data_IF_892246438734
#
_entry.id   IF_892246438734
#
_cell.length_a   1.000
_cell.length_b   1.000
_cell.length_c   1.000
_cell.angle_alpha   90.00
_cell.angle_beta   90.00
_cell.angle_gamma   90.00
#
_symmetry.space_group_name_H-M   'P 1'
#
loop_
_entity.id
_entity.type
_entity.pdbx_description
1 polymer ?
#
# COMPACT_ATOMS: atom_id res chain seq x y z
N UNK A 1 39.48 -70.18 -25.46
CA UNK A 1 38.26 -69.72 -26.04
C UNK A 1 37.56 -69.38 -24.35
N UNK A 2 37.09 -68.18 -24.38
CA UNK A 2 36.47 -68.12 -23.49
C UNK A 2 35.51 -66.33 -23.84
N UNK A 3 34.20 -66.76 -24.50
CA UNK A 3 33.75 -65.46 -25.05
C UNK A 3 33.05 -64.93 -23.50
N UNK A 4 33.46 -63.60 -23.00
CA UNK A 4 32.88 -62.74 -21.79
C UNK A 4 31.96 -61.87 -22.52
N UNK A 5 30.69 -62.08 -22.32
CA UNK A 5 29.55 -61.19 -22.60
C UNK A 5 29.42 -59.61 -21.65
N UNK A 6 29.46 -58.82 -22.60
CA UNK A 6 29.09 -57.15 -21.54
C UNK A 6 27.73 -57.13 -22.15
N UNK A 7 26.93 -57.05 -20.74
CA UNK A 7 25.66 -56.78 -20.29
C UNK A 7 25.86 -55.60 -20.32
N UNK A 8 25.17 -54.28 -20.83
CA UNK A 8 25.07 -53.01 -21.10
C UNK A 8 23.60 -52.81 -20.21
N UNK A 9 24.25 -51.98 -18.92
CA UNK A 9 22.57 -51.73 -18.48
C UNK A 9 22.81 -50.50 -19.24
N UNK A 10 21.44 -49.91 -19.18
CA UNK A 10 20.73 -48.79 -19.51
C UNK A 10 20.48 -48.24 -18.76
N UNK A 11 20.72 -47.33 -17.92
CA UNK A 11 20.20 -46.55 -17.01
C UNK A 11 19.06 -45.21 -17.53
N UNK A 12 17.72 -45.60 -17.52
CA UNK A 12 17.05 -44.97 -17.37
C UNK A 12 16.81 -44.07 -16.27
N UNK A 13 17.24 -42.68 -16.86
CA UNK A 13 17.35 -41.29 -16.34
C UNK A 13 15.76 -40.48 -16.18
N UNK A 14 15.20 -40.90 -15.43
CA UNK A 14 14.07 -40.14 -14.65
C UNK A 14 14.19 -38.62 -14.89
N UNK A 15 14.38 -37.89 -15.89
CA UNK A 15 13.93 -36.47 -15.68
C UNK A 15 12.55 -36.03 -15.15
N UNK A 16 12.68 -35.75 -13.74
CA UNK A 16 11.55 -35.60 -13.23
C UNK A 16 11.68 -34.01 -13.70
N UNK A 17 10.56 -33.38 -14.40
CA UNK A 17 9.94 -32.53 -15.00
C UNK A 17 9.83 -31.73 -13.61
N UNK A 18 10.21 -30.23 -12.90
CA UNK A 18 9.72 -29.57 -12.16
C UNK A 18 8.61 -28.76 -12.75
N UNK A 19 7.24 -29.02 -12.37
CA UNK A 19 6.14 -28.45 -12.85
C UNK A 19 6.57 -27.17 -12.35
N UNK A 20 6.74 -26.29 -12.38
CA UNK A 20 6.85 -24.64 -11.76
C UNK A 20 5.15 -24.36 -11.73
N UNK A 21 4.15 -24.84 -10.99
CA UNK A 21 3.02 -24.52 -10.42
C UNK A 21 2.88 -22.69 -10.83
N UNK A 22 1.99 -22.14 -11.90
CA UNK A 22 1.93 -21.00 -11.13
C UNK A 22 0.95 -21.46 -10.28
N UNK A 23 0.88 -20.59 -9.12
CA UNK A 23 -0.22 -20.35 -8.25
C UNK A 23 -1.69 -19.95 -9.03
N UNK A 24 -2.61 -20.30 -8.85
CA UNK A 24 -3.59 -19.91 -9.09
C UNK A 24 -4.09 -18.48 -8.96
N UNK A 25 -4.38 -17.64 -9.25
CA UNK A 25 -4.58 -16.11 -9.04
C UNK A 25 -5.53 -15.93 -8.33
N UNK A 26 -5.60 -15.98 -6.55
CA UNK A 26 -6.71 -15.49 -5.49
C UNK A 26 -8.02 -15.41 -6.14
N UNK A 27 -8.98 -16.08 -5.83
CA UNK A 27 -10.66 -15.30 -5.96
C UNK A 27 -10.89 -13.96 -5.25
N UNK A 28 -11.86 -13.13 -5.97
CA UNK A 28 -12.16 -11.77 -5.28
C UNK A 28 -12.27 -12.09 -4.29
N UNK A 29 -12.79 -10.50 -3.27
CA UNK A 29 -13.61 -10.98 -1.34
C UNK A 29 -14.81 -11.24 -2.43
N UNK A 30 -15.56 -12.22 -1.28
CA UNK A 30 -17.02 -12.65 -1.76
C UNK A 30 -17.61 -11.72 -1.35
N UNK A 31 -17.67 -10.15 -1.64
CA UNK A 31 -18.52 -9.20 -1.11
C UNK A 31 -19.48 -8.47 -2.39
N UNK A 32 -20.80 -8.28 -2.37
CA UNK A 32 -21.43 -7.62 -3.72
C UNK A 32 -20.89 -6.41 -3.69
N UNK A 33 -20.65 -6.31 -5.53
CA UNK A 33 -20.31 -5.61 -6.41
C UNK A 33 -21.17 -5.34 -7.67
N UNK A 34 -21.77 -4.04 -7.84
CA UNK A 34 -21.93 -3.42 -9.10
C UNK A 34 -21.47 -3.61 -10.07
N UNK A 35 -21.75 -4.16 -11.14
CA UNK A 35 -21.56 -3.98 -12.96
C UNK A 35 -21.47 -2.81 -13.20
N UNK A 36 -19.94 -2.53 -13.83
CA UNK A 36 -19.84 -1.58 -14.81
C UNK A 36 -20.82 -1.88 -16.01
N UNK A 37 -21.80 -1.38 -16.64
CA UNK A 37 -23.04 -1.22 -17.75
C UNK A 37 -22.00 -1.09 -19.20
N UNK A 38 -20.68 -0.19 -19.17
CA UNK A 38 -20.35 -0.21 -20.57
C UNK A 38 -18.78 0.60 -20.30
N UNK A 39 -18.40 0.98 -21.36
CA UNK A 39 -16.91 1.24 -21.59
C UNK A 39 -16.99 2.84 -21.52
N UNK A 40 -18.00 3.90 -21.88
CA UNK A 40 -17.85 5.44 -21.59
C UNK A 40 -18.06 5.59 -19.87
N UNK A 41 -17.60 7.00 -20.10
CA UNK A 41 -17.39 7.43 -18.27
C UNK A 41 -18.75 7.75 -17.59
N UNK A 42 -20.19 7.82 -18.50
CA UNK A 42 -21.22 7.37 -18.06
C UNK A 42 -21.93 5.94 -17.27
N UNK A 43 -21.03 5.20 -17.59
CA UNK A 43 -21.25 3.48 -17.18
C UNK A 43 -20.25 3.79 -15.69
N UNK A 44 -19.40 3.91 -16.03
CA UNK A 44 -19.03 4.14 -14.29
C UNK A 44 -20.02 3.86 -13.06
N UNK A 45 -19.71 2.51 -12.13
CA UNK A 45 -19.96 2.84 -11.45
C UNK A 45 -20.62 4.00 -10.18
N UNK A 46 -21.68 4.51 -9.87
CA UNK A 46 -22.04 5.19 -9.14
C UNK A 46 -21.50 4.86 -8.01
N UNK A 47 -20.61 5.69 -7.61
CA UNK A 47 -19.95 5.07 -5.85
C UNK A 47 -20.65 5.54 -4.18
N UNK A 48 -21.88 6.25 -4.68
CA UNK A 48 -22.67 6.88 -3.86
C UNK A 48 -23.93 5.80 -3.85
N UNK A 49 -24.60 5.46 -5.17
CA UNK A 49 -25.18 4.98 -5.07
C UNK A 49 -24.77 3.45 -4.62
N UNK A 50 -24.27 2.71 -4.94
CA UNK A 50 -23.43 0.99 -4.36
C UNK A 50 -23.36 1.49 -2.71
N UNK A 51 -22.48 2.63 -2.40
CA UNK A 51 -22.46 2.80 -0.94
C UNK A 51 -23.59 2.28 0.05
N UNK A 52 -24.92 3.44 -0.60
CA UNK A 52 -26.47 3.21 -0.23
C UNK A 52 -26.71 2.18 -0.27
N UNK A 53 -26.87 1.23 -1.24
CA UNK A 53 -27.42 0.25 -1.62
C UNK A 53 -26.85 -0.93 -1.30
N UNK A 54 -25.78 -0.98 -1.31
CA UNK A 54 -24.96 -2.43 -0.76
C UNK A 54 -23.68 -1.98 0.20
N UNK A 55 -23.99 -1.16 1.47
CA UNK A 55 -22.85 -1.04 2.91
C UNK A 55 -22.10 -2.40 2.78
N UNK A 56 -20.90 -1.90 3.26
CA UNK A 56 -20.08 -3.02 3.55
C UNK A 56 -20.00 -3.28 5.27
N UNK A 57 -20.73 -4.26 5.50
CA UNK A 57 -21.07 -4.65 7.05
C UNK A 57 -19.49 -4.98 7.51
N UNK A 58 -19.50 -4.90 9.06
CA UNK A 58 -17.99 -5.30 9.61
C UNK A 58 -17.61 -6.99 9.52
N UNK A 59 -18.77 -7.86 9.22
CA UNK A 59 -18.74 -9.34 8.35
C UNK A 59 -17.99 -9.18 6.85
N UNK A 60 -18.59 -8.21 6.05
CA UNK A 60 -18.30 -8.26 4.75
C UNK A 60 -16.58 -7.96 4.79
N UNK A 61 -16.38 -6.96 5.85
CA UNK A 61 -15.06 -6.34 5.79
C UNK A 61 -13.94 -7.31 6.50
N UNK A 62 -14.18 -8.69 7.22
CA UNK A 62 -13.68 -9.76 7.69
C UNK A 62 -13.19 -10.43 6.41
N UNK A 63 -14.14 -10.09 5.28
CA UNK A 63 -14.02 -11.70 4.18
C UNK A 63 -12.66 -10.74 3.53
N UNK A 64 -12.65 -9.54 3.76
CA UNK A 64 -11.24 -8.58 2.55
C UNK A 64 -10.11 -9.13 3.34
N UNK A 65 -8.69 -9.70 2.87
CA UNK A 65 -7.47 -10.10 2.77
C UNK A 65 -6.84 -9.35 2.12
N UNK A 66 -5.15 -9.28 2.15
CA UNK A 66 -4.33 -8.99 1.46
C UNK A 66 -4.39 -9.73 -0.20
N UNK A 67 -4.53 -11.15 0.27
CA UNK A 67 -4.23 -12.10 -1.10
C UNK A 67 -5.53 -11.82 -1.63
N UNK A 68 -7.04 -11.84 -1.06
CA UNK A 68 -7.95 -12.09 -2.16
C UNK A 68 -8.20 -10.39 -2.79
N UNK A 69 -7.55 -9.40 -2.53
CA UNK A 69 -7.53 -7.69 -3.08
C UNK A 69 -6.70 -8.43 -4.32
N UNK A 70 -5.31 -9.16 -4.25
CA UNK A 70 -4.72 -9.30 -5.95
C UNK A 70 -5.77 -9.75 -6.98
N UNK A 71 -6.72 -10.91 -6.37
CA UNK A 71 -7.56 -11.52 -7.17
C UNK A 71 -8.87 -10.89 -8.02
N UNK A 72 -9.15 -9.40 -6.94
CA UNK A 72 -10.36 -8.34 -7.70
C UNK A 72 -9.48 -7.81 -9.14
N UNK A 73 -10.91 -7.39 -9.34
CA UNK A 73 -10.05 -5.82 -10.71
C UNK A 73 -10.16 -4.89 -10.44
N UNK A 74 -9.44 -3.83 -11.10
CA UNK A 74 -9.32 -2.63 -10.20
C UNK A 74 -10.27 -1.41 -9.84
N UNK A 75 -11.84 -1.79 -10.72
CA UNK A 75 -13.08 -1.58 -10.40
C UNK A 75 -13.48 -1.95 -9.05
N UNK A 76 -13.38 -3.67 -8.94
CA UNK A 76 -13.50 -3.81 -7.78
C UNK A 76 -13.15 -3.24 -6.43
N UNK A 77 -11.79 -3.11 -6.67
CA UNK A 77 -10.92 -2.25 -5.70
C UNK A 77 -11.43 -1.17 -5.62
N UNK A 78 -11.57 -0.08 -6.54
CA UNK A 78 -11.96 0.78 -6.20
C UNK A 78 -13.24 0.78 -5.44
N UNK A 79 -14.44 0.47 -5.86
CA UNK A 79 -15.63 -0.14 -5.23
C UNK A 79 -15.40 -0.56 -4.00
N UNK A 80 -14.62 -1.29 -3.20
CA UNK A 80 -14.00 -1.40 -1.69
C UNK A 80 -13.74 -0.15 -1.30
N UNK A 81 -12.74 0.62 -1.62
CA UNK A 81 -12.08 1.60 -1.35
C UNK A 81 -12.95 2.96 -1.24
N UNK A 82 -14.11 2.53 -2.38
CA UNK A 82 -15.12 3.82 -2.01
C UNK A 82 -16.14 4.12 -0.47
N UNK A 83 -16.29 2.49 -0.57
CA UNK A 83 -17.20 2.11 0.99
C UNK A 83 -16.38 1.96 2.32
N UNK A 84 -15.17 2.25 1.81
CA UNK A 84 -14.25 2.23 3.43
C UNK A 84 -14.01 3.74 3.83
N UNK A 85 -14.28 3.71 5.23
CA UNK A 85 -13.53 5.01 6.23
C UNK A 85 -12.22 5.28 6.13
N UNK A 86 -12.04 6.22 6.56
CA UNK A 86 -10.97 6.94 6.36
C UNK A 86 -9.99 5.99 8.11
N UNK A 87 -10.85 5.55 9.32
CA UNK A 87 -10.21 5.38 10.19
C UNK A 87 -9.61 5.76 11.03
N UNK A 88 -8.89 5.29 11.83
CA UNK A 88 -8.02 6.11 12.99
C UNK A 88 -6.54 5.88 11.62
N UNK A 89 -5.78 7.25 12.02
CA UNK A 89 -4.44 7.60 12.06
C UNK A 89 -3.57 6.23 12.45
N UNK A 90 -3.11 5.52 11.84
CA UNK A 90 -2.52 4.01 11.98
C UNK A 90 -1.28 4.81 13.17
N UNK A 91 -0.53 4.12 14.02
CA UNK A 91 0.33 3.98 14.95
C UNK A 91 1.08 2.93 15.00
N UNK A 92 2.66 2.94 15.00
CA UNK A 92 3.66 1.71 14.76
C UNK A 92 3.77 1.10 13.63
N UNK A 93 4.33 -0.09 13.41
CA UNK A 93 4.99 -0.86 12.15
C UNK A 93 3.78 -1.71 12.12
N UNK A 94 3.53 -1.21 10.59
CA UNK A 94 2.69 -1.75 9.38
C UNK A 94 3.52 -2.69 8.52
N UNK A 95 3.47 -4.06 7.75
CA UNK A 95 4.08 -4.44 6.72
C UNK A 95 3.06 -4.52 5.63
N UNK A 96 3.76 -3.89 5.01
CA UNK A 96 3.42 -3.92 3.62
C UNK A 96 3.35 -4.46 2.31
N UNK A 97 2.42 -4.43 1.09
CA UNK A 97 2.31 -5.36 0.21
C UNK A 97 1.59 -4.66 -0.87
N UNK A 98 2.32 -4.42 -2.17
CA UNK A 98 2.15 -3.80 -3.42
C UNK A 98 1.16 -4.73 -4.16
N UNK A 99 0.22 -4.52 -4.93
CA UNK A 99 -0.41 -5.37 -5.73
C UNK A 99 -1.24 -4.51 -6.68
N UNK A 100 -1.79 -5.54 -7.93
CA UNK A 100 -1.89 -5.06 -9.25
C UNK A 100 -3.16 -5.62 -9.41
N UNK A 101 -4.20 -4.96 -9.94
CA UNK A 101 -5.33 -5.58 -9.61
C UNK A 101 -5.61 -6.18 -11.02
N UNK A 102 -6.50 -7.73 -11.26
CA UNK A 102 -6.60 -8.57 -12.54
C UNK A 102 -7.13 -7.54 -13.45
N UNK A 103 -6.14 -7.82 -14.74
CA UNK A 103 -6.38 -7.37 -15.83
C UNK A 103 -5.76 -5.67 -15.92
N UNK A 104 -4.78 -5.22 -14.78
CA UNK A 104 -4.48 -4.13 -15.09
C UNK A 104 -2.95 -4.26 -15.61
N UNK A 105 -2.64 -3.46 -16.59
CA UNK A 105 -1.22 -3.74 -17.18
C UNK A 105 -0.66 -2.35 -16.38
N UNK A 106 0.19 -2.47 -15.76
CA UNK A 106 1.23 -2.18 -14.96
C UNK A 106 2.07 -1.38 -16.01
N UNK A 107 3.03 -1.43 -17.09
CA UNK A 107 3.34 -1.12 -18.13
C UNK A 107 2.53 0.30 -18.67
N UNK A 108 1.37 0.07 -19.02
CA UNK A 108 0.55 0.77 -19.27
C UNK A 108 0.45 1.78 -18.19
N UNK A 109 0.25 2.38 -17.05
CA UNK A 109 0.21 2.94 -16.54
C UNK A 109 1.44 3.90 -16.12
N UNK A 110 2.88 3.00 -15.61
CA UNK A 110 4.15 4.23 -15.84
C UNK A 110 4.45 4.78 -17.28
N UNK A 111 4.00 4.48 -18.35
CA UNK A 111 4.33 4.68 -19.58
C UNK A 111 2.95 6.24 -19.76
N UNK A 112 2.03 5.73 -18.91
CA UNK A 112 1.50 6.95 -19.38
C UNK A 112 1.82 7.96 -17.97
N UNK A 113 2.36 7.85 -16.98
CA UNK A 113 2.81 8.96 -15.84
C UNK A 113 3.69 9.28 -16.68
N UNK A 114 5.07 8.94 -17.64
CA UNK A 114 6.31 9.37 -18.24
C UNK A 114 5.30 10.61 -19.38
N UNK A 115 4.33 10.27 -19.83
CA UNK A 115 3.89 11.39 -20.94
C UNK A 115 4.10 10.33 -22.10
N UNK A 116 3.89 9.33 -22.20
CA UNK A 116 4.10 8.22 -23.75
C UNK A 116 5.02 8.79 -24.72
N UNK A 117 5.13 7.69 -25.92
CA UNK A 117 5.78 8.14 -26.82
C UNK A 117 7.20 7.20 -26.63
N UNK A 118 8.81 7.90 -27.47
CA UNK A 118 9.85 7.41 -27.36
C UNK A 118 10.77 7.24 -26.08
N UNK A 119 10.19 8.36 -25.18
CA UNK A 119 10.78 8.32 -23.49
C UNK A 119 10.08 7.44 -22.88
N UNK A 120 8.40 6.98 -23.04
CA UNK A 120 7.69 5.63 -22.50
C UNK A 120 8.46 4.42 -22.69
N UNK A 121 9.28 4.05 -24.09
CA UNK A 121 9.68 3.04 -24.65
C UNK A 121 11.05 2.67 -23.49
N UNK A 122 11.60 3.94 -23.13
CA UNK A 122 13.18 3.60 -22.20
C UNK A 122 12.74 3.57 -20.74
N UNK A 123 11.57 4.29 -20.42
CA UNK A 123 10.71 4.03 -19.19
C UNK A 123 10.31 2.60 -19.02
N UNK A 124 9.99 1.87 -19.84
CA UNK A 124 9.13 0.74 -19.81
C UNK A 124 9.90 -0.31 -19.56
N UNK A 125 11.51 0.16 -19.76
CA UNK A 125 12.68 -1.02 -19.23
C UNK A 125 13.07 -0.75 -17.99
N UNK A 126 13.29 0.78 -17.47
CA UNK A 126 13.34 1.34 -16.33
C UNK A 126 12.53 0.69 -15.46
N UNK A 127 11.07 0.93 -15.64
CA UNK A 127 9.87 0.76 -15.30
C UNK A 127 9.70 -0.43 -14.43
N UNK A 128 10.04 -1.50 -15.54
CA UNK A 128 9.86 -3.27 -15.59
C UNK A 128 11.01 -3.53 -13.93
N UNK A 129 12.03 -3.05 -14.09
CA UNK A 129 13.13 -2.85 -12.96
C UNK A 129 12.07 -2.05 -11.50
N UNK A 130 11.76 -0.90 -11.45
CA UNK A 130 11.55 -0.34 -10.92
C UNK A 130 10.61 -0.79 -10.13
N UNK A 131 9.99 -1.93 -10.76
CA UNK A 131 8.29 -3.19 -10.34
C UNK A 131 8.91 -3.50 -9.30
N UNK A 132 9.71 -4.65 -10.13
CA UNK A 132 10.30 -5.60 -9.31
C UNK A 132 11.09 -5.20 -8.17
N UNK A 133 11.84 -3.85 -8.26
CA UNK A 133 13.21 -3.57 -6.92
C UNK A 133 11.64 -3.51 -6.05
N UNK A 134 10.46 -2.50 -6.40
CA UNK A 134 9.74 -1.98 -5.27
C UNK A 134 8.94 -3.22 -4.45
N UNK A 135 8.10 -4.15 -5.14
CA UNK A 135 7.65 -5.67 -4.50
C UNK A 135 8.84 -6.07 -3.19
N UNK A 136 9.96 -6.30 -3.91
CA UNK A 136 11.22 -6.97 -3.14
C UNK A 136 11.96 -5.82 -2.10
N UNK A 137 11.84 -4.68 -1.67
CA UNK A 137 12.63 -3.31 -1.16
C UNK A 137 11.51 -2.76 -0.45
N UNK A 138 9.84 -2.73 -0.53
CA UNK A 138 9.28 -1.58 0.07
C UNK A 138 8.83 -2.62 1.09
N UNK A 139 8.52 -2.76 2.04
CA UNK A 139 8.20 -3.94 3.22
C UNK A 139 7.20 -3.36 3.80
N UNK A 140 6.53 -2.01 4.26
CA UNK A 140 5.83 -1.17 4.93
C UNK A 140 6.26 -0.13 4.96
N UNK A 141 5.17 0.38 6.79
CA UNK A 141 5.67 1.65 7.10
C UNK A 141 5.67 1.64 8.72
N UNK A 142 6.52 2.73 8.98
CA UNK A 142 6.40 3.01 10.30
C UNK A 142 5.88 4.09 10.58
N UNK A 143 4.99 4.24 11.09
CA UNK A 143 3.81 5.23 11.96
C UNK A 143 4.26 5.93 13.01
N UNK A 144 4.55 7.30 13.17
CA UNK A 144 4.76 7.86 14.53
C UNK A 144 3.54 9.08 14.29
N UNK A 145 2.78 8.86 14.99
CA UNK A 145 0.97 9.03 14.81
C UNK A 145 1.10 10.34 15.89
N UNK A 146 1.59 10.46 16.82
CA UNK A 146 1.90 11.53 17.67
C UNK A 146 2.79 12.27 17.12
N UNK A 147 3.34 12.33 16.10
CA UNK A 147 4.11 13.33 15.57
C UNK A 147 3.74 13.72 14.15
N UNK A 148 2.60 13.36 13.77
CA UNK A 148 2.10 12.90 12.23
C UNK A 148 3.21 12.74 11.35
N UNK A 149 3.98 12.29 11.61
CA UNK A 149 5.07 11.51 10.20
C UNK A 149 4.96 9.84 10.01
N UNK A 150 5.68 9.17 9.58
CA UNK A 150 5.98 8.05 8.90
C UNK A 150 6.82 7.74 8.55
N UNK A 151 7.94 6.75 7.92
CA UNK A 151 8.95 6.23 7.14
C UNK A 151 8.16 5.06 6.68
N UNK A 152 9.27 4.66 5.07
CA UNK A 152 9.02 3.35 4.67
C UNK A 152 10.34 2.74 5.16
N UNK A 153 9.44 1.66 5.22
CA UNK A 153 10.76 0.28 5.33
C UNK A 153 11.07 -0.52 4.39
N UNK A 154 12.01 -0.09 4.84
CA UNK A 154 13.14 -0.92 3.02
C UNK A 154 14.05 -1.98 3.60
N UNK A 155 14.05 -3.26 3.13
CA UNK A 155 15.00 -4.30 3.69
C UNK A 155 16.02 -4.53 2.67
N UNK A 156 16.19 -4.40 1.56
CA UNK A 156 17.29 -4.01 0.80
C UNK A 156 17.43 -2.79 -0.01
N UNK A 157 18.79 -2.10 0.02
CA UNK A 157 19.27 -0.71 -0.54
C UNK A 157 20.21 -1.21 -1.41
N UNK A 158 20.70 -2.16 -2.05
CA UNK A 158 21.54 -2.55 -3.17
C UNK A 158 20.83 -2.28 -4.03
N UNK A 159 19.19 -2.68 -4.42
CA UNK A 159 18.89 -2.26 -5.39
C UNK A 159 17.94 -0.59 -5.63
N UNK A 160 18.47 0.03 -4.63
CA UNK A 160 18.22 1.71 -4.82
C UNK A 160 20.07 2.14 -5.37
N UNK A 161 20.57 1.47 -4.96
CA UNK A 161 22.54 1.67 -5.46
C UNK A 161 22.46 2.18 -7.39
N UNK A 162 22.08 1.87 -7.77
CA UNK A 162 22.06 2.44 -9.41
C UNK A 162 21.28 3.63 -9.34
N UNK A 163 20.32 3.93 -8.64
CA UNK A 163 19.97 5.73 -8.72
C UNK A 163 20.17 6.45 -7.40
N UNK A 164 20.64 6.17 -6.08
CA UNK A 164 21.40 6.71 -5.44
C UNK A 164 22.71 6.61 -5.12
N UNK A 165 23.48 5.83 -5.72
CA UNK A 165 24.99 5.90 -5.86
C UNK A 165 25.17 4.72 -4.77
N UNK A 166 27.05 5.10 -4.49
CA UNK A 166 27.90 4.32 -3.58
C UNK A 166 27.47 5.28 -1.93
N UNK A 167 26.97 5.99 -2.08
CA UNK A 167 26.57 7.03 -0.34
C UNK A 167 25.03 5.39 0.00
N UNK A 168 24.73 4.98 -0.63
CA UNK A 168 23.88 4.17 0.31
C UNK A 168 23.74 3.41 0.76
N UNK A 169 25.53 2.52 0.84
CA UNK A 169 25.88 2.04 1.77
C UNK A 169 26.52 2.85 3.46
N UNK A 170 26.09 3.90 3.15
CA UNK A 170 26.53 4.91 4.00
C UNK A 170 25.02 5.25 5.55
N UNK A 171 23.97 4.39 4.81
CA UNK A 171 22.27 4.70 5.28
C UNK A 171 22.72 3.41 6.07
N UNK A 172 22.43 3.83 7.73
CA UNK A 172 22.42 2.69 8.87
C UNK A 172 20.85 2.38 8.57
N UNK A 173 20.91 1.03 9.28
CA UNK A 173 19.79 -0.03 9.90
C UNK A 173 19.43 0.48 10.98
N UNK A 174 18.26 0.60 11.12
CA UNK A 174 17.31 0.92 12.39
C UNK A 174 17.00 -0.21 12.70
N UNK A 175 16.88 -0.90 14.14
CA UNK A 175 15.57 -1.95 14.73
C UNK A 175 14.69 -1.36 14.97
N UNK A 176 13.55 -2.25 14.44
CA UNK A 176 11.96 -1.73 14.38
C UNK A 176 11.09 -2.90 14.30
N UNK A 177 11.28 -3.02 15.69
CA UNK A 177 10.22 -4.35 16.84
C UNK A 177 10.72 -5.37 16.23
N UNK A 178 12.34 -5.59 16.52
CA UNK A 178 13.49 -7.01 16.73
C UNK A 178 13.80 -6.91 15.23
N UNK A 179 13.66 -6.29 14.64
CA UNK A 179 13.96 -6.11 12.55
C UNK A 179 14.96 -4.57 12.28
N UNK A 180 15.82 -5.73 12.24
CA UNK A 180 17.28 -4.39 11.25
C UNK A 180 16.12 -4.27 9.89
N UNK A 181 15.61 -2.82 9.55
CA UNK A 181 15.42 -2.28 8.79
C UNK A 181 16.14 -0.56 8.55
N UNK A 182 15.77 -0.22 6.78
CA UNK A 182 16.22 1.35 6.68
C UNK A 182 14.84 2.12 6.33
N UNK A 183 14.83 2.73 7.16
CA UNK A 183 13.84 3.69 7.38
C UNK A 183 13.89 4.84 6.42
N UNK A 184 13.58 5.08 5.14
CA UNK A 184 13.52 5.95 4.28
C UNK A 184 12.41 6.21 3.87
N UNK A 185 12.41 7.92 3.26
CA UNK A 185 11.78 8.31 2.40
C UNK A 185 10.22 9.11 3.25
N UNK A 186 10.47 9.58 4.15
CA UNK A 186 9.61 10.23 5.47
C UNK A 186 8.54 11.40 4.55
N UNK A 187 7.12 10.80 5.43
CA UNK A 187 6.13 11.40 4.85
C UNK A 187 5.29 11.80 6.03
N UNK A 188 4.50 13.24 5.80
CA UNK A 188 3.61 13.96 6.64
C UNK A 188 1.67 12.84 6.64
N UNK A 189 1.24 13.13 7.90
CA UNK A 189 0.15 12.28 7.92
C UNK A 189 -0.66 13.76 8.05
N UNK A 190 -1.87 13.61 7.24
CA UNK A 190 -3.09 14.03 8.04
C UNK A 190 -4.39 13.72 7.15
N UNK A 191 -5.50 13.98 6.93
CA UNK A 191 -6.72 13.93 6.65
C UNK A 191 -7.29 14.91 5.74
N UNK A 192 -7.76 13.99 4.49
CA UNK A 192 -7.77 15.00 3.30
C UNK A 192 -8.63 13.98 2.38
N UNK A 193 -9.24 14.86 1.60
CA UNK A 193 -10.17 13.77 0.68
C UNK A 193 -8.74 13.15 -0.24
N UNK A 194 -10.13 12.33 -0.58
CA UNK A 194 -9.62 11.15 -1.60
C UNK A 194 -9.47 11.23 -3.13
N UNK A 195 -8.83 11.39 -4.26
CA UNK A 195 -8.38 11.37 -5.64
C UNK A 195 -9.34 11.35 -6.30
N UNK A 196 -9.76 9.21 -5.62
CA UNK A 196 -10.72 8.44 -6.39
C UNK A 196 -12.57 9.05 -6.00
N UNK A 197 -12.36 9.67 -4.65
CA UNK A 197 -13.95 9.63 -4.44
C UNK A 197 -13.82 10.50 -3.44
N UNK A 198 -14.19 12.23 -3.73
CA UNK A 198 -13.92 13.48 -3.09
C UNK A 198 -15.08 13.15 -2.03
N UNK A 199 -15.98 11.99 -1.65
CA UNK A 199 -16.83 12.28 -0.61
C UNK A 199 -16.97 12.16 0.57
N UNK A 200 -15.40 11.21 0.94
CA UNK A 200 -14.61 10.49 1.64
C UNK A 200 -13.53 11.38 2.41
N UNK A 201 -13.31 11.43 3.06
CA UNK A 201 -11.48 11.40 3.46
C UNK A 201 -11.02 10.34 3.25
N UNK A 202 -9.38 10.37 3.35
CA UNK A 202 -8.65 9.46 3.67
C UNK A 202 -7.68 9.75 4.77
N UNK A 203 -6.39 9.39 4.92
CA UNK A 203 -5.62 9.33 5.74
C UNK A 203 -4.05 9.24 4.47
N UNK A 204 -3.91 10.91 4.36
CA UNK A 204 -3.05 11.04 3.41
C UNK A 204 -1.76 11.16 3.84
N UNK A 205 -0.76 10.59 2.94
CA UNK A 205 0.48 10.05 3.33
C UNK A 205 1.38 11.11 2.09
N UNK A 206 1.96 12.15 2.33
CA UNK A 206 2.53 13.21 1.80
C UNK A 206 3.72 13.31 1.66
N UNK A 207 4.62 12.75 0.59
CA UNK A 207 5.98 13.21 0.45
C UNK A 207 6.60 14.46 0.15
N UNK A 208 5.53 15.53 -0.21
CA UNK A 208 6.10 16.68 -1.09
C UNK A 208 6.79 17.78 0.01
N UNK A 209 6.49 17.90 0.88
CA UNK A 209 7.38 18.87 1.68
C UNK A 209 7.95 18.30 3.04
N UNK A 210 8.85 17.44 2.91
CA UNK A 210 9.45 16.62 4.18
C UNK A 210 10.78 16.71 4.36
N UNK A 211 11.38 17.42 3.75
CA UNK A 211 13.15 18.08 3.53
C UNK A 211 12.95 18.92 5.31
N UNK A 212 12.50 19.25 5.71
CA UNK A 212 11.85 20.34 7.12
C UNK A 212 12.19 18.80 7.93
N UNK A 213 11.95 17.59 7.79
CA UNK A 213 11.61 16.49 8.73
C UNK A 213 13.13 15.71 9.46
N UNK A 214 13.08 15.66 10.82
CA UNK A 214 14.38 14.90 11.48
C UNK A 214 14.89 14.16 10.62
N UNK A 215 15.81 13.73 10.32
CA UNK A 215 16.75 12.63 9.83
C UNK A 215 16.14 12.14 7.79
N UNK A 216 15.91 13.53 7.68
CA UNK A 216 15.60 13.52 5.86
C UNK A 216 17.05 13.35 5.39
N UNK A 217 17.04 12.57 4.35
CA UNK A 217 18.43 12.66 3.58
C UNK A 217 18.08 13.32 1.89
N UNK A 218 18.80 13.91 1.95
CA UNK A 218 18.65 14.79 0.35
C UNK A 218 18.58 13.73 -0.90
N UNK A 219 19.33 12.34 -0.38
CA UNK A 219 19.61 11.19 -1.28
C UNK A 219 19.30 10.04 -0.54
N UNK A 220 18.04 9.07 -0.79
CA UNK A 220 17.51 8.83 -1.09
C UNK A 220 16.18 9.88 -1.61
N UNK A 221 15.65 10.07 -0.25
CA UNK A 221 14.72 10.76 -0.24
C UNK A 221 13.55 12.07 -0.62
N UNK A 222 14.47 12.45 -1.61
CA UNK A 222 14.26 13.81 -2.44
C UNK A 222 13.51 12.94 -3.71
N UNK A 223 13.46 11.54 -3.67
CA UNK A 223 12.94 11.16 -4.93
C UNK A 223 11.37 10.93 -4.85
N UNK A 224 10.80 10.67 -3.44
CA UNK A 224 9.41 10.98 -3.23
C UNK A 224 9.35 11.89 -3.75
N UNK A 225 9.59 12.86 -2.99
CA UNK A 225 9.11 14.82 -2.69
C UNK A 225 8.94 14.92 -3.68
N UNK A 226 8.58 16.22 -3.92
CA UNK A 226 8.39 17.38 -5.13
C UNK A 226 9.12 17.35 -6.23
N UNK A 227 10.09 17.33 -5.62
CA UNK A 227 11.75 17.49 -7.11
C UNK A 227 11.70 15.88 -7.40
N UNK A 228 11.18 14.46 -7.26
CA UNK A 228 11.26 13.50 -7.77
C UNK A 228 9.91 13.44 -8.33
N UNK A 229 9.18 12.15 -8.01
CA UNK A 229 8.08 12.04 -8.33
C UNK A 229 6.65 11.87 -7.91
N UNK A 230 6.63 12.92 -6.75
CA UNK A 230 5.87 13.89 -6.52
C UNK A 230 4.26 13.09 -5.41
N UNK A 231 4.84 11.72 -4.94
CA UNK A 231 3.93 10.48 -4.53
C UNK A 231 3.10 11.43 -3.84
N UNK A 232 2.36 10.53 -3.28
CA UNK A 232 1.23 11.05 -2.33
C UNK A 232 0.69 9.47 -2.65
N UNK A 233 -0.09 9.10 -1.37
CA UNK A 233 -0.72 7.89 -1.04
C UNK A 233 -1.72 8.26 -0.01
N UNK A 234 -2.71 7.47 -0.72
CA UNK A 234 -4.09 7.76 0.42
C UNK A 234 -4.27 6.25 1.24
N UNK A 235 -5.05 6.55 2.36
CA UNK A 235 -5.18 5.21 2.74
C UNK A 235 -6.54 5.15 3.53
N UNK A 236 -7.82 4.13 3.40
CA UNK A 236 -8.77 3.83 4.32
C UNK A 236 -8.42 2.50 5.11
N UNK A 237 -9.08 2.26 6.39
CA UNK A 237 -9.37 1.28 7.10
C UNK A 237 -10.52 0.37 6.80
N UNK A 238 -9.87 -0.75 6.51
CA UNK A 238 -10.69 -1.98 6.08
C UNK A 238 -10.94 -2.42 6.83
N UNK A 239 -10.64 -2.81 8.06
CA UNK A 239 -10.51 -2.96 10.08
C UNK A 239 -9.35 -2.65 10.65
N UNK A 240 -9.49 -2.71 11.73
CA UNK A 240 -8.53 -2.77 12.64
C UNK A 240 -7.30 -3.15 12.26
N UNK A 241 -5.78 -2.96 12.32
CA UNK A 241 -4.93 -3.27 11.98
C UNK A 241 -4.80 -3.54 9.91
N UNK A 242 -5.64 -3.25 9.50
CA UNK A 242 -5.81 -3.22 8.26
C UNK A 242 -5.96 -2.63 7.45
N UNK A 243 -5.33 -1.79 6.50
CA UNK A 243 -5.68 -0.49 5.46
C UNK A 243 -5.50 -1.08 4.36
N UNK A 244 -6.10 -0.22 3.36
CA UNK A 244 -6.05 -0.71 2.26
C UNK A 244 -5.81 1.03 1.68
N UNK A 245 -4.44 1.09 0.57
CA UNK A 245 -4.30 2.19 0.14
C UNK A 245 -3.64 1.96 -1.30
N UNK A 246 -4.05 3.56 -1.68
CA UNK A 246 -3.86 4.16 -2.95
C UNK A 246 -2.42 5.01 -3.16
N UNK A 247 -1.25 4.77 -4.16
CA UNK A 247 -0.61 5.58 -4.31
C UNK A 247 -0.46 6.16 -6.16
N UNK A 248 -0.56 7.35 -5.82
CA UNK A 248 -0.37 8.68 -7.18
C UNK A 248 0.70 9.62 -6.89
N UNK A 249 0.87 9.11 -8.23
CA UNK A 249 2.47 9.95 -8.82
C UNK A 249 1.97 10.80 -9.80
N UNK A 250 2.44 12.50 -9.44
CA UNK A 250 2.01 13.69 -9.70
C UNK A 250 0.59 13.67 -10.25
N UNK A 251 0.11 12.97 -8.78
CA UNK A 251 -1.90 13.00 -9.53
C UNK A 251 -2.68 11.75 -10.40
N UNK A 252 -1.55 11.48 -10.86
CA UNK A 252 -1.99 10.27 -11.42
C UNK A 252 -1.50 8.45 -10.88
N UNK A 253 -2.87 8.17 -10.73
CA UNK A 253 -3.17 7.03 -10.18
C UNK A 253 -2.21 5.89 -10.16
N UNK A 254 -1.22 5.14 -9.44
CA UNK A 254 -0.29 4.32 -9.72
C UNK A 254 -0.68 2.92 -9.34
N UNK A 255 -1.09 2.19 -8.15
CA UNK A 255 -0.85 1.21 -7.72
C UNK A 255 -1.97 1.17 -6.61
N UNK A 256 -2.20 0.14 -6.20
CA UNK A 256 -2.61 -0.25 -5.22
C UNK A 256 -1.65 -0.77 -3.63
N UNK A 257 -1.91 -0.69 -2.64
CA UNK A 257 -0.81 -1.39 -1.71
C UNK A 257 -2.04 -1.75 -0.26
N UNK A 258 -1.44 -2.38 0.28
CA UNK A 258 -2.42 -3.03 1.65
C UNK A 258 -1.16 -2.58 2.83
N UNK A 259 -1.66 -2.64 3.87
CA UNK A 259 -0.60 -2.33 5.00
C UNK A 259 -1.38 -3.13 5.95
N UNK A 260 -0.71 -4.20 7.17
CA UNK A 260 -1.04 -5.12 7.79
C UNK A 260 -0.33 -4.70 9.40
N UNK A 261 -1.02 -5.01 10.31
CA UNK A 261 -0.66 -5.36 11.54
C UNK A 261 -1.34 -6.05 12.79
N UNK A 262 -0.47 -7.27 12.48
CA UNK A 262 -1.13 -8.27 13.08
C UNK A 262 -1.55 -8.01 14.61
N UNK A 263 -0.98 -7.62 15.42
CA UNK A 263 -1.04 -7.10 16.77
C UNK A 263 -2.49 -6.21 16.74
N UNK A 264 -2.47 -5.09 16.68
CA UNK A 264 -3.78 -4.60 16.59
C UNK A 264 -4.56 -5.30 15.81
N UNK A 265 -4.82 -5.72 15.07
CA UNK A 265 -5.88 -6.96 14.18
C UNK A 265 -6.47 -7.94 15.15
N UNK A 266 -5.51 -8.73 15.78
CA UNK A 266 -5.80 -9.52 16.77
C UNK A 266 -6.43 -9.10 18.11
N UNK A 267 -6.36 -7.62 18.96
CA UNK A 267 -6.65 -7.33 19.98
C UNK A 267 -7.92 -6.27 19.68
N UNK A 268 -7.86 -6.00 18.50
CA UNK A 268 -9.14 -5.12 18.21
C UNK A 268 -10.17 -5.42 17.24
N UNK A 269 -9.46 -6.69 16.50
CA UNK A 269 -11.31 -7.46 15.41
C UNK A 269 -12.61 -7.87 16.25
N UNK A 270 -12.13 -8.67 18.26
CA UNK A 270 -13.16 -9.12 18.18
C UNK A 270 -14.22 -8.06 18.75
N UNK A 271 -13.62 -6.88 19.04
CA UNK A 271 -14.72 -5.72 19.73
C UNK A 271 -15.41 -5.23 18.19
N UNK A 272 -14.58 -5.13 17.41
CA UNK A 272 -15.12 -4.55 15.54
C UNK A 272 -15.99 -5.01 15.50
N UNK A 273 -15.95 -6.57 15.14
CA UNK A 273 -17.15 -7.80 14.66
C UNK A 273 -18.49 -7.33 15.88
N UNK A 274 -18.05 -7.27 17.02
CA UNK A 274 -19.01 -6.72 18.11
C UNK A 274 -19.96 -5.78 17.74
N UNK A 275 -19.65 -4.91 17.71
CA UNK A 275 -19.95 -3.17 17.64
C UNK A 275 -20.08 -2.92 16.24
N UNK A 276 -19.52 -3.10 15.40
CA UNK A 276 -18.87 -2.30 14.00
C UNK A 276 -18.26 -0.83 14.32
N UNK A 277 -18.16 -0.43 15.39
CA UNK A 277 -17.65 0.78 16.23
C UNK A 277 -16.41 0.74 15.08
N UNK A 278 -15.83 2.14 14.78
CA UNK A 278 -14.66 2.26 14.85
C UNK A 278 -14.69 3.83 15.12
N UNK A 279 -12.84 4.18 16.05
CA UNK A 279 -12.55 5.10 15.64
C UNK A 279 -12.15 5.80 14.69
N UNK A 280 -12.38 7.35 14.35
CA UNK A 280 -12.33 8.27 13.25
C UNK A 280 -11.35 9.10 13.97
N UNK A 281 -9.89 9.12 13.20
CA UNK A 281 -9.28 10.37 13.25
C UNK A 281 -9.74 11.47 12.41
N UNK A 282 -10.16 11.19 11.07
CA UNK A 282 -10.58 11.71 9.94
C UNK A 282 -12.26 12.48 10.02
N UNK A 283 -12.60 13.74 9.89
CA UNK A 283 -13.76 14.30 9.64
C UNK A 283 -14.39 13.15 8.35
N UNK A 284 -15.95 12.76 8.44
CA UNK A 284 -16.66 11.78 7.89
C UNK A 284 -17.79 12.25 7.66
N UNK A 285 -18.26 14.06 7.55
CA UNK A 285 -19.75 14.61 7.58
C UNK A 285 -20.41 15.12 9.09
N UNK A 286 -19.56 14.30 10.22
CA UNK A 286 -19.98 14.55 11.82
C UNK A 286 -19.79 15.70 11.91
N UNK A 287 -19.70 16.35 12.81
CA UNK A 287 -19.39 17.94 13.47
C UNK A 287 -18.57 16.69 14.72
N UNK A 288 -16.86 17.14 15.00
CA UNK A 288 -16.27 16.82 16.30
C UNK A 288 -16.99 17.24 17.32
N UNK A 289 -16.94 16.06 18.87
CA UNK A 289 -17.82 16.88 19.54
C UNK A 289 -16.66 17.90 20.23
N UNK A 290 -17.47 18.63 21.21
CA UNK A 290 -16.53 19.95 21.85
C UNK A 290 -15.41 19.13 22.82
N UNK A 291 -15.77 18.04 23.36
CA UNK A 291 -14.84 16.74 24.17
C UNK A 291 -13.21 16.51 23.42
N UNK A 292 -13.52 16.07 22.54
CA UNK A 292 -12.18 15.64 21.25
C UNK A 292 -11.54 17.13 21.04
N UNK A 293 -12.09 18.15 20.86
CA UNK A 293 -10.88 19.71 21.03
C UNK A 293 -10.80 19.49 22.09
N UNK A 294 -11.02 19.41 23.60
CA UNK A 294 -10.40 19.74 24.55
C UNK A 294 -9.40 18.87 25.08
N UNK A 295 -9.39 17.55 24.26
CA UNK A 295 -8.17 16.98 24.37
C UNK A 295 -6.94 16.83 23.89
N UNK A 296 -7.69 17.30 22.57
CA UNK A 296 -6.02 17.94 21.60
C UNK A 296 -5.47 19.15 22.02
N UNK A 297 -6.41 20.18 22.84
CA UNK A 297 -5.58 21.41 23.27
C UNK A 297 -5.02 21.14 24.87
N UNK A 298 -5.25 19.86 25.67
CA UNK A 298 -4.82 19.42 26.79
C UNK A 298 -2.91 18.62 26.39
N UNK A 299 -3.25 18.27 25.13
CA UNK A 299 -1.90 17.37 24.84
C UNK A 299 -1.08 18.41 24.32
N UNK A 300 -1.32 19.62 23.38
CA UNK A 300 -0.42 21.17 23.08
C UNK A 300 -0.14 21.32 24.17
N UNK A 301 -0.66 21.79 25.81
CA UNK A 301 -0.27 22.59 26.72
C UNK A 301 0.94 21.47 27.56
N UNK A 302 0.78 20.11 27.59
CA UNK A 302 1.32 19.86 28.00
C UNK A 302 3.15 19.94 27.38
N UNK A 303 3.26 19.45 26.07
CA UNK A 303 4.12 19.59 25.57
C UNK A 303 4.82 20.98 25.72
N UNK A 304 4.45 21.86 25.83
CA UNK A 304 4.86 23.81 26.30
C UNK A 304 5.36 23.35 27.83
N UNK A 305 4.89 22.90 28.39
CA UNK A 305 5.08 23.10 29.94
C UNK A 305 7.00 21.71 30.32
N UNK A 306 7.64 21.71 29.59
CA UNK A 306 8.64 20.52 29.28
C UNK A 306 9.78 21.15 28.73
N UNK A 307 9.75 22.31 28.68
CA UNK A 307 10.95 23.24 28.40
C UNK A 307 11.78 24.12 29.21
#
# INVERSE_FOLDING_TARGET
MNRSRWLMSIGLALSQAVLLGCSPTPDPPPIPFAKKSGEQYSDKVDLARLEHESPLTPADLMKITPDNLKGATQEQVDQIYARLTAGPIPGGVYDGQMFFPKGSSERARLAEIVGGGIKGFVVDRKAAKLEHIGEFIWKGKVFYRSEGVLRNRIEDLHALKPIVGPDVERIKKLDVDGKDAWLLFPAKLYCGQSLLDGRRESVIIDYAFTDDLPGYREMPDVLAGREGLEIRDEIRMVRPGFYLGRAYMKKVFALNFSLYNQEVADKESPSFVGSGTINEDCWVGNQRTTAMASKAGNQHARLTETR
#
